data_IF_806272572541
#
_entry.id   IF_806272572541
#
_cell.length_a   1.000
_cell.length_b   1.000
_cell.length_c   1.000
_cell.angle_alpha   90.00
_cell.angle_beta   90.00
_cell.angle_gamma   90.00
#
_symmetry.space_group_name_H-M   'P 1'
#
loop_
_entity.id
_entity.type
_entity.pdbx_description
1 polymer ?
#
# COMPACT_ATOMS: atom_id res chain seq x y z
N UNK A 1 -25.80 -2.57 17.84
CA UNK A 1 -24.77 -1.68 18.57
C UNK A 1 -23.76 -2.35 18.37
N UNK A 2 -22.70 -1.40 17.48
CA UNK A 2 -21.54 -2.15 17.42
C UNK A 2 -20.78 -1.05 18.42
N UNK A 3 -19.96 -1.35 19.15
CA UNK A 3 -19.47 -1.24 20.18
C UNK A 3 -18.12 0.41 19.35
N UNK A 4 -18.11 1.22 20.14
CA UNK A 4 -17.06 2.57 19.55
C UNK A 4 -15.84 1.58 20.03
N UNK A 5 -15.32 1.24 20.79
CA UNK A 5 -14.08 0.22 20.95
C UNK A 5 -13.84 -1.01 19.02
N UNK A 6 -14.77 -1.40 19.05
CA UNK A 6 -15.05 -1.62 17.55
C UNK A 6 -14.47 -1.40 16.31
N UNK A 7 -15.31 0.00 16.66
CA UNK A 7 -15.07 1.05 15.47
C UNK A 7 -13.74 1.60 15.55
N UNK A 8 -13.27 1.51 16.62
CA UNK A 8 -11.87 2.61 16.74
C UNK A 8 -10.36 1.39 16.26
N UNK A 9 -11.18 -0.28 16.49
CA UNK A 9 -10.01 -0.97 16.24
C UNK A 9 -10.66 -1.58 14.81
N UNK A 10 -11.18 -1.02 13.84
CA UNK A 10 -11.37 -1.21 12.57
C UNK A 10 -10.98 -0.04 11.77
N UNK A 11 -11.06 1.08 12.90
CA UNK A 11 -10.68 2.47 12.27
C UNK A 11 -8.28 2.39 11.89
N UNK A 12 -7.89 1.61 13.03
CA UNK A 12 -6.96 1.29 13.46
C UNK A 12 -6.61 0.43 12.17
N UNK A 13 -7.41 -0.40 11.84
CA UNK A 13 -6.88 -1.49 11.07
C UNK A 13 -6.99 -1.34 9.43
N UNK A 14 -7.79 -0.52 9.29
CA UNK A 14 -8.30 0.00 7.73
C UNK A 14 -7.76 1.23 7.78
N UNK A 15 -7.32 2.09 8.88
CA UNK A 15 -6.34 3.37 8.10
C UNK A 15 -4.99 3.59 9.02
N UNK A 16 -4.87 2.52 9.81
CA UNK A 16 -3.05 2.75 10.28
C UNK A 16 -2.29 3.10 9.50
N UNK A 17 -1.22 4.04 9.57
CA UNK A 17 -0.11 4.13 8.53
C UNK A 17 0.78 2.69 8.69
N UNK A 18 1.74 3.36 7.29
CA UNK A 18 2.76 1.80 7.58
C UNK A 18 3.59 2.49 8.52
N UNK A 19 4.00 1.98 9.43
CA UNK A 19 5.05 2.03 10.79
C UNK A 19 6.29 2.28 10.16
N UNK A 20 6.79 3.61 9.84
CA UNK A 20 8.26 3.77 9.78
C UNK A 20 8.72 3.09 11.14
N UNK A 21 9.39 1.94 10.56
CA UNK A 21 10.45 1.50 12.30
C UNK A 21 11.10 2.43 12.26
N UNK A 22 10.87 3.16 13.43
CA UNK A 22 11.87 4.30 14.23
C UNK A 22 12.32 2.94 15.31
N UNK A 23 13.93 2.82 15.02
CA UNK A 23 14.81 2.02 15.95
C UNK A 23 14.22 2.37 17.90
N UNK A 24 13.00 2.22 18.58
CA UNK A 24 12.69 2.73 19.40
C UNK A 24 13.80 2.51 20.95
N UNK A 25 15.02 2.43 20.85
CA UNK A 25 16.17 2.67 21.88
C UNK A 25 17.09 3.71 21.99
N UNK A 26 16.47 5.09 22.44
CA UNK A 26 16.80 5.99 23.78
C UNK A 26 15.78 6.44 24.16
N UNK A 27 15.70 6.28 25.57
CA UNK A 27 15.36 6.96 26.48
C UNK A 27 16.66 7.53 27.28
N UNK A 28 16.19 8.98 27.14
CA UNK A 28 16.78 9.81 27.65
C UNK A 28 15.98 11.04 27.89
N UNK A 29 15.27 11.19 28.49
CA UNK A 29 14.51 12.52 29.60
C UNK A 29 15.44 13.92 29.56
N UNK A 30 15.21 14.58 29.38
CA UNK A 30 14.89 16.16 30.31
C UNK A 30 15.28 17.49 29.37
N UNK A 31 14.96 18.49 29.57
CA UNK A 31 13.74 19.24 29.96
C UNK A 31 13.36 20.37 29.02
N UNK A 32 11.92 20.74 29.24
CA UNK A 32 11.25 21.70 28.94
C UNK A 32 11.27 23.46 29.10
N UNK A 33 11.70 24.13 28.19
CA UNK A 33 11.77 25.60 29.05
C UNK A 33 10.79 26.55 27.76
N UNK A 34 9.70 27.07 28.48
CA UNK A 34 8.87 27.95 27.55
C UNK A 34 9.63 29.46 27.08
N UNK A 35 8.92 30.00 25.96
CA UNK A 35 9.29 31.65 25.82
C UNK A 35 8.94 32.55 24.65
N UNK A 36 7.53 32.39 24.98
CA UNK A 36 6.75 33.85 23.74
C UNK A 36 7.17 34.19 22.39
N UNK A 37 6.04 35.30 22.41
CA UNK A 37 5.45 35.25 20.51
C UNK A 37 6.50 36.71 20.01
N UNK A 38 6.38 36.58 18.80
CA UNK A 38 5.11 36.98 18.13
C UNK A 38 5.79 37.66 16.50
N UNK A 39 4.52 37.30 15.92
CA UNK A 39 3.82 38.20 14.61
C UNK A 39 4.87 38.29 13.55
N UNK A 40 4.05 38.11 12.11
CA UNK A 40 3.88 39.07 10.84
C UNK A 40 5.43 40.04 10.12
N UNK A 41 5.45 39.45 9.19
CA UNK A 41 5.28 39.67 8.07
C UNK A 41 5.32 39.16 6.54
N UNK A 42 3.85 38.94 5.92
CA UNK A 42 4.05 38.77 4.30
C UNK A 42 4.52 39.67 3.71
N UNK A 43 5.13 39.19 2.34
CA UNK A 43 5.50 40.60 1.09
C UNK A 43 6.38 39.69 0.32
N UNK A 44 5.04 39.35 -0.55
CA UNK A 44 5.00 38.72 -2.47
C UNK A 44 5.74 39.77 -3.08
N UNK A 45 6.85 39.52 -4.01
CA UNK A 45 6.78 40.28 -4.89
C UNK A 45 7.09 39.60 -6.32
N UNK A 46 7.24 40.35 -7.60
CA UNK A 46 7.01 38.83 -8.57
C UNK A 46 8.29 38.78 -9.28
N UNK A 47 7.78 37.41 -10.34
CA UNK A 47 8.78 36.84 -11.27
C UNK A 47 8.87 38.52 -12.17
N UNK A 48 10.41 38.60 -13.07
CA UNK A 48 10.54 38.72 -14.14
C UNK A 48 11.87 38.11 -14.52
N UNK A 49 12.09 37.42 -15.62
CA UNK A 49 13.23 36.83 -16.02
C UNK A 49 13.46 37.73 -17.69
N UNK A 50 14.84 38.08 -17.35
CA UNK A 50 15.85 38.06 -19.01
C UNK A 50 15.80 39.26 -19.20
N UNK A 51 16.67 40.08 -19.38
CA UNK A 51 17.73 40.38 -20.68
C UNK A 51 18.96 40.55 -20.58
N UNK A 52 19.87 39.98 -21.40
CA UNK A 52 20.93 39.52 -21.42
C UNK A 52 22.33 41.31 -21.72
N UNK A 53 23.02 40.91 -21.11
CA UNK A 53 24.95 41.01 -22.14
C UNK A 53 25.14 42.24 -21.37
N UNK A 54 26.18 42.05 -20.89
CA UNK A 54 27.45 42.76 -20.84
C UNK A 54 28.49 42.40 -19.89
N UNK A 55 30.00 41.77 -20.88
CA UNK A 55 30.90 40.99 -19.81
C UNK A 55 31.58 42.13 -19.07
N UNK A 56 31.88 41.43 -17.88
CA UNK A 56 33.50 41.91 -17.34
C UNK A 56 33.62 40.81 -16.61
N UNK A 57 35.11 40.60 -16.17
CA UNK A 57 36.34 39.59 -15.62
C UNK A 57 35.46 40.19 -14.04
N UNK A 58 34.85 38.84 -13.67
CA UNK A 58 34.48 38.80 -12.42
C UNK A 58 34.84 37.92 -11.48
N UNK A 59 36.08 38.58 -11.13
CA UNK A 59 37.26 37.81 -9.98
C UNK A 59 35.50 37.49 -9.14
N UNK A 60 35.57 35.58 -8.71
CA UNK A 60 34.72 35.00 -8.14
C UNK A 60 34.45 35.81 -6.57
N UNK A 61 33.50 36.59 -6.45
CA UNK A 61 32.77 37.64 -5.66
C UNK A 61 32.57 36.37 -4.26
N UNK A 62 34.05 36.67 -3.53
CA UNK A 62 34.33 35.65 -2.41
C UNK A 62 32.81 36.22 -1.68
N UNK A 63 31.66 35.11 -1.37
CA UNK A 63 30.82 35.50 -0.51
C UNK A 63 31.01 35.35 1.22
N UNK A 64 31.86 36.63 1.69
CA UNK A 64 32.65 36.71 2.01
C UNK A 64 31.95 36.42 3.73
N UNK A 65 30.58 36.08 3.76
CA UNK A 65 29.47 35.98 4.95
C UNK A 65 29.51 34.26 5.12
N UNK A 66 30.27 32.91 4.83
CA UNK A 66 30.26 32.10 4.74
C UNK A 66 31.33 32.03 5.73
N UNK A 67 31.31 32.03 7.23
CA UNK A 67 31.76 31.81 8.28
C UNK A 67 32.63 30.52 8.41
N UNK A 68 31.99 29.21 7.86
CA UNK A 68 32.59 28.21 7.56
C UNK A 68 34.20 28.36 6.84
N UNK A 69 33.99 29.36 5.88
CA UNK A 69 35.26 29.14 4.74
C UNK A 69 36.64 30.05 5.54
N UNK A 70 35.62 30.76 6.28
CA UNK A 70 37.10 31.82 7.44
C UNK A 70 37.58 30.84 8.29
N UNK A 71 37.58 29.53 8.17
CA UNK A 71 38.23 28.64 9.03
C UNK A 71 39.86 27.97 8.90
N UNK A 72 40.54 27.49 9.62
CA UNK A 72 41.65 27.10 8.95
C UNK A 72 41.25 26.05 8.25
N UNK A 73 42.20 26.03 7.45
CA UNK A 73 42.07 24.22 6.15
C UNK A 73 42.14 23.49 7.35
N UNK A 74 42.93 23.27 8.57
CA UNK A 74 43.07 21.87 9.17
C UNK A 74 41.67 21.61 9.95
N UNK A 75 41.00 22.90 10.59
CA UNK A 75 39.84 22.77 11.47
C UNK A 75 39.00 22.43 9.89
N UNK A 76 38.80 22.68 8.96
CA UNK A 76 37.79 22.41 7.87
C UNK A 76 38.22 20.70 7.47
N UNK A 77 39.42 20.38 7.26
CA UNK A 77 39.32 18.89 7.72
C UNK A 77 39.28 18.25 8.53
N UNK A 78 39.44 18.86 10.19
CA UNK A 78 38.68 17.84 11.19
C UNK A 78 37.23 17.81 11.13
N UNK A 79 36.51 18.89 10.27
CA UNK A 79 35.17 18.90 10.58
C UNK A 79 34.82 17.83 9.57
N UNK A 80 35.16 18.05 8.27
CA UNK A 80 35.45 17.10 7.17
C UNK A 80 35.41 15.53 7.55
N UNK A 81 35.81 15.35 8.15
CA UNK A 81 36.60 14.10 8.73
C UNK A 81 35.65 13.11 9.90
N UNK A 82 34.45 14.17 10.35
CA UNK A 82 33.41 13.45 11.02
C UNK A 82 31.89 13.54 9.94
N UNK A 83 32.11 14.36 9.08
CA UNK A 83 30.84 13.80 8.14
C UNK A 83 31.29 12.73 7.29
N UNK A 84 29.97 12.03 7.28
CA UNK A 84 30.12 10.97 6.22
C UNK A 84 30.27 11.38 4.62
N UNK A 85 30.96 10.34 3.54
CA UNK A 85 30.85 10.73 2.73
C UNK A 85 29.43 11.77 1.69
N UNK A 86 27.79 10.74 2.06
CA UNK A 86 26.90 11.76 1.82
C UNK A 86 26.57 13.15 2.27
N UNK A 87 27.00 13.18 3.31
CA UNK A 87 27.15 14.76 4.03
C UNK A 87 27.92 15.39 2.75
N UNK A 88 29.41 15.22 2.97
CA UNK A 88 30.47 15.93 2.30
C UNK A 88 30.26 16.05 0.77
N UNK A 89 29.18 14.98 0.16
CA UNK A 89 28.80 15.33 -1.27
C UNK A 89 27.49 16.16 -1.27
N UNK A 90 26.61 16.14 -0.31
CA UNK A 90 25.25 17.02 0.04
C UNK A 90 26.22 18.81 0.20
N UNK A 91 27.24 18.53 1.23
CA UNK A 91 27.73 19.93 1.19
C UNK A 91 28.74 20.51 -0.35
N UNK A 92 28.85 19.84 -1.10
CA UNK A 92 29.60 20.33 -1.97
C UNK A 92 28.55 20.13 -3.09
N UNK A 93 27.15 20.32 -3.14
CA UNK A 93 26.51 20.68 -4.37
C UNK A 93 25.61 21.61 -3.72
N UNK A 94 25.95 22.68 -2.50
CA UNK A 94 25.64 23.92 -2.15
C UNK A 94 26.03 24.96 -2.25
N UNK A 95 27.76 25.14 -2.62
CA UNK A 95 27.62 25.98 -3.59
C UNK A 95 29.10 25.77 -4.58
N UNK A 96 29.49 26.24 -5.51
CA UNK A 96 30.43 26.28 -6.41
C UNK A 96 31.74 25.93 -5.96
N UNK A 97 32.12 27.16 -4.32
CA UNK A 97 33.40 27.21 -4.08
C UNK A 97 33.55 25.88 -3.21
N UNK A 98 32.59 25.43 -2.28
CA UNK A 98 32.77 24.36 -1.37
C UNK A 98 33.03 23.21 -2.76
N UNK A 99 32.34 23.07 -3.66
CA UNK A 99 32.85 22.22 -5.33
C UNK A 99 33.74 22.04 -5.57
N UNK A 100 34.42 23.68 -5.60
CA UNK A 100 36.42 23.27 -5.92
C UNK A 100 37.08 23.50 -4.96
N UNK A 101 36.82 23.34 -3.63
CA UNK A 101 37.82 22.88 -2.62
C UNK A 101 37.28 21.73 -2.26
N UNK A 102 36.56 21.02 -1.99
CA UNK A 102 36.10 19.57 -2.02
C UNK A 102 36.44 18.94 -3.29
N UNK A 103 37.53 18.67 -3.92
CA UNK A 103 38.00 18.20 -5.07
C UNK A 103 38.05 16.62 -4.98
N UNK A 104 38.33 15.85 -5.62
CA UNK A 104 38.14 14.55 -6.20
C UNK A 104 39.37 14.01 -5.39
N UNK A 105 40.68 14.89 -5.30
CA UNK A 105 42.10 14.15 -4.66
C UNK A 105 41.54 13.90 -2.90
N UNK A 106 41.03 15.38 -2.79
CA UNK A 106 40.32 15.53 -1.30
C UNK A 106 39.53 14.81 -0.32
N UNK A 107 38.71 14.22 -1.43
CA UNK A 107 37.90 13.57 -0.63
C UNK A 107 38.36 11.80 -0.64
N UNK A 108 39.49 11.50 -1.50
CA UNK A 108 40.31 10.26 -1.63
C UNK A 108 41.07 10.24 -0.24
N UNK A 109 41.64 11.19 0.30
CA UNK A 109 42.06 11.74 1.47
C UNK A 109 41.65 11.67 2.76
N UNK A 110 40.42 11.83 2.81
CA UNK A 110 39.70 12.22 3.57
C UNK A 110 39.01 10.91 4.07
N UNK A 111 38.54 10.21 2.81
CA UNK A 111 37.91 8.66 2.53
C UNK A 111 39.13 7.67 2.07
N UNK A 112 40.06 7.05 2.93
CA UNK A 112 40.58 6.34 2.41
C UNK A 112 39.72 4.63 1.71
N UNK A 113 39.28 4.76 2.45
CA UNK A 113 38.14 3.69 1.88
C UNK A 113 37.04 3.80 1.21
N UNK A 114 37.20 4.93 -0.06
CA UNK A 114 35.85 5.34 -0.88
C UNK A 114 35.04 4.30 -1.49
N UNK A 115 35.50 3.39 -2.17
CA UNK A 115 34.52 2.36 -2.55
C UNK A 115 33.96 1.98 -1.53
N UNK A 116 34.45 1.70 0.21
CA UNK A 116 33.12 1.28 1.34
C UNK A 116 32.40 2.54 1.10
N UNK A 117 32.68 3.72 1.22
CA UNK A 117 31.76 4.98 1.69
C UNK A 117 30.56 5.03 0.89
N UNK A 118 31.33 4.47 -0.64
CA UNK A 118 30.08 4.92 -2.12
C UNK A 118 28.87 3.97 -1.61
N UNK A 119 29.21 2.98 -1.72
CA UNK A 119 28.44 1.33 -1.45
C UNK A 119 27.57 1.62 -0.49
N UNK A 120 28.28 2.25 0.83
CA UNK A 120 27.02 2.40 2.18
C UNK A 120 26.80 3.97 2.22
N UNK A 121 26.29 4.56 1.04
CA UNK A 121 26.02 5.36 0.82
C UNK A 121 24.64 5.45 -0.17
N UNK A 122 23.39 5.93 -0.07
CA UNK A 122 21.94 5.96 -0.93
C UNK A 122 22.60 6.90 -1.99
N UNK A 123 22.45 6.70 -3.46
CA UNK A 123 22.96 7.95 -4.68
C UNK A 123 21.72 8.69 -4.41
N UNK A 124 20.76 8.86 -4.44
CA UNK A 124 19.78 9.64 -4.45
C UNK A 124 19.26 10.35 -3.37
N UNK A 125 19.69 9.95 -1.68
CA UNK A 125 19.21 10.94 -0.82
C UNK A 125 20.28 11.52 -0.04
N UNK A 126 21.99 10.26 -0.53
CA UNK A 126 23.40 11.07 0.49
C UNK A 126 23.04 10.50 1.71
N UNK A 127 22.12 9.52 2.02
CA UNK A 127 22.54 9.16 3.32
C UNK A 127 22.66 7.70 3.03
N UNK A 128 24.04 8.01 4.23
CA UNK A 128 24.40 6.92 4.92
C UNK A 128 24.28 5.88 5.70
N UNK A 129 24.31 4.47 5.41
CA UNK A 129 24.10 3.33 6.07
C UNK A 129 25.24 2.12 6.36
N UNK A 130 25.95 2.38 7.46
CA UNK A 130 27.29 1.68 7.63
C UNK A 130 27.00 -0.20 7.56
N UNK A 131 25.75 -0.53 7.67
CA UNK A 131 25.67 -1.95 7.65
C UNK A 131 25.14 -2.38 6.48
N UNK A 132 24.53 -1.18 5.73
CA UNK A 132 24.27 -1.43 4.09
C UNK A 132 22.97 -2.32 4.59
N UNK A 133 22.01 -2.36 5.57
CA UNK A 133 21.23 -3.71 5.59
C UNK A 133 19.79 -2.48 5.23
N UNK A 134 19.66 -1.18 4.37
CA UNK A 134 18.71 -0.56 4.62
C UNK A 134 19.14 0.31 2.63
N UNK A 135 20.15 -0.52 2.20
CA UNK A 135 20.61 -0.47 0.86
C UNK A 135 20.52 -1.54 -0.23
N UNK A 136 19.50 -0.98 -1.09
CA UNK A 136 19.51 -1.83 -2.29
C UNK A 136 20.50 -2.41 -3.01
N UNK A 137 21.40 -3.05 -3.11
CA UNK A 137 22.82 -3.49 -3.95
C UNK A 137 22.50 -3.14 -5.50
N UNK A 138 23.15 -2.21 -6.25
CA UNK A 138 23.22 -2.08 -7.32
C UNK A 138 24.06 -3.04 -8.43
N UNK A 139 23.45 -3.14 -9.14
CA UNK A 139 24.09 -4.53 -10.17
C UNK A 139 25.88 -3.55 -10.37
N UNK A 140 26.74 -4.00 -10.28
CA UNK A 140 27.92 -4.25 -10.67
C UNK A 140 28.12 -3.24 -12.75
N UNK A 141 27.14 -3.38 -13.29
CA UNK A 141 27.42 -3.12 -14.58
C UNK A 141 26.91 -2.15 -14.86
N UNK A 142 25.78 -0.79 -13.80
CA UNK A 142 25.43 0.45 -13.61
C UNK A 142 26.58 1.07 -13.90
N UNK A 143 26.57 2.23 -14.60
CA UNK A 143 27.27 3.40 -15.18
C UNK A 143 27.85 4.31 -14.22
N UNK A 144 26.67 4.06 -12.79
CA UNK A 144 26.94 4.36 -11.73
C UNK A 144 27.56 3.94 -10.50
N UNK A 145 27.83 2.95 -10.82
CA UNK A 145 28.66 1.74 -9.76
C UNK A 145 30.33 2.85 -9.84
N UNK A 146 30.59 2.52 -8.44
CA UNK A 146 29.72 2.04 -6.64
C UNK A 146 28.99 2.72 -5.99
N UNK A 147 28.63 4.20 -6.61
CA UNK A 147 27.66 5.10 -6.02
C UNK A 147 26.40 4.87 -6.88
N UNK A 148 25.65 3.26 -6.71
CA UNK A 148 24.27 3.18 -7.16
C UNK A 148 23.49 2.81 -7.29
N UNK A 149 23.61 2.52 -5.48
CA UNK A 149 22.44 1.79 -4.48
C UNK A 149 21.85 2.81 -4.13
N UNK A 150 20.68 2.28 -3.67
CA UNK A 150 19.44 3.12 -3.69
C UNK A 150 18.95 2.01 -2.33
N UNK A 151 18.70 3.36 -1.12
CA UNK A 151 17.85 2.99 0.21
C UNK A 151 16.42 2.98 -0.06
N UNK A 152 15.95 1.60 0.71
CA UNK A 152 14.38 1.31 0.81
C UNK A 152 13.35 2.26 0.71
N UNK A 153 13.56 3.59 1.09
CA UNK A 153 12.73 4.88 1.24
C UNK A 153 12.64 5.20 -0.20
N UNK A 154 13.67 5.77 -0.56
CA UNK A 154 14.18 6.05 -2.20
C UNK A 154 13.17 5.40 -3.13
N UNK A 155 13.31 3.93 -2.88
CA UNK A 155 12.96 3.20 -4.18
C UNK A 155 11.44 3.14 -3.83
N UNK A 156 10.80 3.41 -2.57
CA UNK A 156 9.75 3.09 -2.23
C UNK A 156 8.76 4.29 -3.15
N UNK A 157 9.57 5.76 -2.61
CA UNK A 157 9.12 6.61 -3.18
C UNK A 157 8.61 7.21 -4.83
N UNK A 158 9.52 5.95 -5.11
CA UNK A 158 9.74 5.84 -7.04
C UNK A 158 8.50 5.42 -7.76
N UNK A 159 8.30 4.10 -6.86
CA UNK A 159 7.65 3.31 -7.92
C UNK A 159 7.36 2.13 -7.14
N UNK A 160 7.44 2.11 -5.52
CA UNK A 160 7.51 1.08 -4.65
C UNK A 160 8.03 -0.42 -5.01
N UNK A 161 7.86 -1.37 -4.19
CA UNK A 161 8.42 -2.59 -4.18
C UNK A 161 7.49 -3.80 -5.38
N UNK A 162 7.68 -4.47 -5.63
CA UNK A 162 6.89 -5.13 -6.82
C UNK A 162 7.17 -6.87 -5.46
N UNK A 163 6.12 -6.97 -5.12
CA UNK A 163 5.15 -8.18 -4.34
C UNK A 163 5.47 -9.18 -5.31
N UNK A 164 6.35 -10.34 -4.84
CA UNK A 164 6.96 -11.70 -5.34
C UNK A 164 8.41 -11.64 -5.93
N UNK A 165 8.71 -10.26 -6.16
CA UNK A 165 10.18 -10.47 -6.37
C UNK A 165 10.95 -10.30 -4.98
N UNK A 166 12.61 -10.60 -5.07
CA UNK A 166 12.95 -11.15 -4.14
C UNK A 166 14.44 -9.79 -4.78
N UNK A 167 14.66 -8.80 -3.60
CA UNK A 167 15.78 -8.11 -3.71
C UNK A 167 16.99 -8.33 -2.78
N UNK A 168 18.49 -7.89 -3.76
CA UNK A 168 19.39 -8.05 -2.98
C UNK A 168 19.80 -6.90 -2.12
N UNK A 169 20.17 -6.88 -0.83
CA UNK A 169 20.81 -6.05 -0.09
C UNK A 169 22.29 -5.58 -0.42
N UNK A 170 22.86 -4.53 0.53
CA UNK A 170 24.05 -3.85 -0.03
C UNK A 170 25.00 -5.16 0.96
N UNK A 171 24.17 -5.71 2.10
CA UNK A 171 25.02 -6.28 2.59
C UNK A 171 25.28 -7.99 2.08
N UNK A 172 24.53 -8.20 0.95
CA UNK A 172 24.22 -9.49 -0.13
C UNK A 172 22.92 -10.34 0.56
N UNK A 173 22.64 -9.73 2.04
CA UNK A 173 21.20 -10.48 2.16
C UNK A 173 20.37 -10.47 1.19
N UNK A 174 19.32 -11.34 1.11
CA UNK A 174 18.22 -11.41 -0.09
C UNK A 174 16.89 -11.04 0.73
N UNK A 175 16.26 -10.20 0.78
CA UNK A 175 14.50 -9.72 1.28
C UNK A 175 13.38 -9.95 -0.05
N UNK A 176 12.89 -10.47 1.08
CA UNK A 176 10.79 -10.76 0.50
C UNK A 176 10.26 -9.55 0.14
N UNK A 177 9.67 -9.44 -0.26
CA UNK A 177 8.76 -7.75 -0.55
C UNK A 177 7.28 -8.70 1.02
N UNK A 178 7.18 -8.01 1.56
CA UNK A 178 5.73 -8.01 1.99
C UNK A 178 4.09 -7.77 1.59
N UNK A 179 3.55 -8.97 1.53
CA UNK A 179 2.29 -9.18 0.51
C UNK A 179 1.16 -7.93 0.81
N UNK A 180 1.53 -7.56 1.99
CA UNK A 180 0.23 -6.72 2.55
C UNK A 180 0.75 -5.06 2.58
N UNK A 181 1.83 -4.91 2.81
CA UNK A 181 2.47 -3.34 2.75
C UNK A 181 2.82 -2.99 1.43
N UNK A 182 3.71 -3.79 0.98
CA UNK A 182 4.53 -3.76 -0.45
C UNK A 182 6.07 -3.18 0.16
N UNK A 183 6.44 -3.43 1.15
CA UNK A 183 7.76 -3.05 1.78
C UNK A 183 8.85 -4.19 2.29
N UNK A 184 9.85 -3.99 1.74
CA UNK A 184 10.99 -5.09 2.20
C UNK A 184 10.68 -5.70 3.47
N UNK A 185 10.89 -7.13 3.84
CA UNK A 185 11.07 -7.60 5.27
C UNK A 185 12.74 -7.95 5.26
N UNK A 186 13.45 -6.92 6.18
CA UNK A 186 14.50 -6.56 6.79
C UNK A 186 14.36 -7.12 7.89
N UNK A 187 13.66 -6.87 8.59
CA UNK A 187 13.82 -7.23 10.31
C UNK A 187 11.65 -7.62 10.53
N UNK A 188 11.60 -8.66 11.49
CA UNK A 188 10.47 -9.32 12.19
C UNK A 188 9.92 -9.46 10.69
N UNK A 189 9.91 -10.74 10.59
CA UNK A 189 9.30 -11.79 9.86
C UNK A 189 8.18 -12.14 10.75
N UNK A 190 7.04 -12.70 10.03
CA UNK A 190 5.98 -13.65 10.74
C UNK A 190 6.55 -14.69 10.78
N UNK A 191 5.99 -16.00 11.92
CA UNK A 191 6.87 -16.90 12.13
C UNK A 191 5.93 -17.99 11.33
N UNK A 192 6.84 -19.09 10.18
CA UNK A 192 6.03 -19.48 8.93
C UNK A 192 5.97 -18.98 7.65
N UNK A 193 5.83 -17.49 7.26
CA UNK A 193 5.07 -17.00 6.62
C UNK A 193 6.67 -15.57 6.73
N UNK A 194 7.21 -16.14 5.78
CA UNK A 194 8.30 -14.86 5.82
C UNK A 194 8.26 -13.96 4.76
N UNK A 195 7.50 -13.82 4.09
CA UNK A 195 6.88 -12.25 2.87
C UNK A 195 6.01 -12.08 3.83
N UNK A 196 6.00 -11.96 4.66
CA UNK A 196 5.02 -10.38 6.36
C UNK A 196 6.06 -10.21 6.81
N UNK A 197 5.39 -9.03 7.21
CA UNK A 197 5.99 -8.47 8.32
C UNK A 197 4.92 -9.22 9.42
N UNK A 198 5.32 -9.33 10.88
CA UNK A 198 4.85 -9.84 12.11
C UNK A 198 3.28 -9.14 12.59
N UNK A 199 3.58 -7.68 12.46
CA UNK A 199 2.26 -6.94 12.54
C UNK A 199 1.27 -7.28 11.12
N UNK A 200 1.80 -7.09 9.89
CA UNK A 200 0.99 -6.94 8.98
C UNK A 200 0.34 -8.44 9.15
N UNK A 201 0.74 -9.30 9.43
CA UNK A 201 0.64 -10.51 9.37
C UNK A 201 -0.83 -10.71 10.54
N UNK A 202 -0.37 -10.31 11.67
CA UNK A 202 -1.71 -10.02 12.70
C UNK A 202 -2.99 -9.25 12.08
N UNK A 203 -2.86 -8.39 11.39
CA UNK A 203 -3.95 -7.79 10.91
C UNK A 203 -4.18 -8.05 9.75
N UNK A 204 -3.71 -8.71 8.67
CA UNK A 204 -4.80 -9.76 7.80
C UNK A 204 -5.48 -10.78 8.48
N UNK A 205 -4.57 -11.79 9.02
CA UNK A 205 -5.50 -12.71 10.30
C UNK A 205 -6.66 -12.41 10.88
N UNK A 206 -6.76 -11.32 10.92
CA UNK A 206 -7.89 -10.51 11.69
C UNK A 206 -8.96 -10.23 10.43
N UNK A 207 -8.41 -9.82 9.31
CA UNK A 207 -9.24 -9.62 8.07
C UNK A 207 -9.61 -11.19 7.64
N UNK A 208 -9.17 -12.08 7.61
CA UNK A 208 -9.87 -13.55 7.57
C UNK A 208 -10.65 -13.85 8.31
N UNK A 209 -10.71 -13.20 9.85
CA UNK A 209 -11.65 -13.65 10.21
C UNK A 209 -13.23 -12.95 10.05
N UNK A 210 -12.48 -11.61 9.83
CA UNK A 210 -13.78 -10.60 9.52
C UNK A 210 -14.26 -11.26 8.25
N UNK A 211 -13.77 -11.28 7.28
CA UNK A 211 -14.29 -12.39 6.00
C UNK A 211 -15.06 -13.11 6.67
N UNK A 212 -14.36 -14.41 7.06
CA UNK A 212 -15.32 -15.90 7.35
C UNK A 212 -16.71 -15.09 8.10
N UNK A 213 -17.13 -14.13 9.46
CA UNK A 213 -18.19 -13.68 10.21
C UNK A 213 -18.86 -13.08 9.38
N UNK A 214 -18.56 -12.15 7.90
CA UNK A 214 -19.21 -12.04 6.98
C UNK A 214 -20.02 -12.87 5.95
N UNK A 215 -19.06 -13.33 5.44
CA UNK A 215 -19.68 -14.74 5.18
C UNK A 215 -20.84 -15.27 5.27
N UNK A 216 -20.52 -15.41 6.91
CA UNK A 216 -21.65 -16.15 7.35
C UNK A 216 -23.01 -15.24 7.71
N UNK A 217 -22.87 -14.26 7.76
CA UNK A 217 -23.75 -13.16 8.16
C UNK A 217 -24.91 -12.97 6.72
N UNK A 218 -23.71 -12.72 5.75
CA UNK A 218 -23.91 -12.85 3.86
C UNK A 218 -25.31 -14.42 3.83
N UNK A 219 -24.74 -15.28 4.46
CA UNK A 219 -25.41 -16.84 4.28
C UNK A 219 -26.71 -17.00 4.96
N UNK A 220 -26.78 -16.50 6.29
CA UNK A 220 -28.08 -16.29 7.03
C UNK A 220 -29.22 -15.72 6.59
N UNK A 221 -28.77 -14.33 5.99
CA UNK A 221 -29.39 -13.41 5.44
C UNK A 221 -29.81 -13.82 3.75
N UNK A 222 -29.45 -14.69 3.29
CA UNK A 222 -29.39 -15.30 1.86
C UNK A 222 -30.77 -16.56 2.35
N UNK A 223 -30.68 -17.40 2.99
CA UNK A 223 -31.36 -18.00 3.84
C UNK A 223 -32.62 -17.59 4.20
N UNK A 224 -32.71 -16.71 5.02
CA UNK A 224 -33.60 -15.48 5.67
C UNK A 224 -34.78 -15.19 4.41
N UNK A 225 -33.89 -14.54 3.42
CA UNK A 225 -34.74 -14.13 2.76
C UNK A 225 -35.11 -14.76 1.87
N UNK A 226 -34.43 -16.15 1.22
CA UNK A 226 -35.37 -17.36 0.35
C UNK A 226 -36.54 -18.02 0.98
N UNK A 227 -36.45 -18.39 2.39
CA UNK A 227 -37.42 -19.18 3.29
C UNK A 227 -38.92 -18.19 2.94
N UNK A 228 -38.17 -16.76 3.75
CA UNK A 228 -39.36 -15.50 3.65
C UNK A 228 -39.81 -15.74 2.08
N UNK A 229 -39.62 -15.93 0.80
CA UNK A 229 -40.06 -15.86 -0.19
C UNK A 229 -40.56 -17.20 -0.52
N UNK A 230 -40.44 -17.99 0.18
CA UNK A 230 -40.66 -19.79 -0.31
C UNK A 230 -42.39 -19.84 0.46
N UNK A 231 -42.15 -19.16 1.98
CA UNK A 231 -43.23 -19.18 2.96
C UNK A 231 -44.24 -18.34 2.49
N UNK A 232 -44.47 -17.07 2.14
CA UNK A 232 -45.40 -16.39 1.77
C UNK A 232 -45.41 -16.23 0.45
N UNK A 233 -44.75 -15.89 -0.56
CA UNK A 233 -44.90 -16.05 -2.16
C UNK A 233 -44.79 -17.35 -2.87
N UNK A 234 -44.95 -18.40 -2.54
CA UNK A 234 -44.96 -19.30 -2.98
C UNK A 234 -45.42 -20.15 -4.58
N UNK A 235 -46.51 -19.25 -4.67
CA UNK A 235 -47.62 -18.84 -5.67
C UNK A 235 -47.40 -17.92 -6.71
N UNK A 236 -46.26 -17.34 -6.20
CA UNK A 236 -45.95 -16.24 -7.62
C UNK A 236 -44.60 -17.01 -8.19
N UNK A 237 -44.75 -17.32 -9.31
CA UNK A 237 -43.48 -18.18 -10.20
C UNK A 237 -42.57 -16.57 -10.59
N UNK A 238 -43.10 -15.63 -10.64
CA UNK A 238 -41.66 -14.11 -10.46
C UNK A 238 -41.05 -14.21 -9.49
N UNK A 239 -41.63 -14.88 -8.25
CA UNK A 239 -40.63 -14.96 -7.26
C UNK A 239 -40.28 -16.46 -6.53
N UNK A 240 -40.65 -17.36 -6.98
CA UNK A 240 -40.50 -18.83 -6.49
C UNK A 240 -39.11 -19.21 -7.71
N UNK A 241 -39.06 -19.15 -8.55
CA UNK A 241 -38.50 -19.79 -9.82
C UNK A 241 -36.78 -18.99 -9.39
N UNK A 242 -36.49 -17.53 -9.72
CA UNK A 242 -35.78 -17.21 -9.21
C UNK A 242 -34.91 -17.33 -7.96
N UNK A 243 -35.63 -17.02 -6.80
CA UNK A 243 -35.23 -17.36 -5.74
C UNK A 243 -34.47 -18.94 -4.81
N UNK A 244 -35.52 -19.83 -5.81
CA UNK A 244 -34.72 -21.11 -5.66
C UNK A 244 -33.47 -21.33 -6.43
N UNK A 245 -32.86 -21.14 -7.57
CA UNK A 245 -31.70 -20.91 -8.51
C UNK A 245 -30.60 -20.16 -7.35
N UNK A 246 -31.01 -18.69 -7.09
CA UNK A 246 -30.68 -18.29 -6.34
C UNK A 246 -29.69 -18.88 -5.32
N UNK A 247 -30.80 -19.33 -4.47
CA UNK A 247 -30.40 -20.12 -3.33
C UNK A 247 -29.41 -21.37 -3.79
N UNK A 248 -29.60 -21.97 -4.97
CA UNK A 248 -28.62 -23.06 -5.22
C UNK A 248 -27.51 -22.04 -5.60
N UNK A 249 -27.17 -21.01 -6.60
CA UNK A 249 -26.06 -20.68 -7.28
C UNK A 249 -25.29 -19.64 -5.41
N UNK A 250 -26.02 -19.59 -4.78
CA UNK A 250 -25.33 -19.00 -3.20
C UNK A 250 -24.46 -20.40 -2.77
N UNK A 251 -25.16 -21.04 -2.34
CA UNK A 251 -24.02 -22.24 -1.99
C UNK A 251 -23.59 -22.98 -2.89
N UNK A 252 -23.54 -23.02 -4.33
CA UNK A 252 -22.17 -22.50 -5.32
C UNK A 252 -21.03 -22.21 -4.69
N UNK A 253 -21.50 -20.38 -4.80
CA UNK A 253 -20.86 -19.90 -4.41
C UNK A 253 -19.80 -19.78 -3.23
N UNK A 254 -20.36 -20.65 -2.12
CA UNK A 254 -19.83 -20.84 -0.67
C UNK A 254 -18.82 -22.14 -1.06
N UNK A 255 -19.10 -22.83 -1.60
CA UNK A 255 -18.60 -24.12 -2.27
C UNK A 255 -17.19 -23.68 -3.04
N UNK A 256 -17.62 -22.75 -3.31
CA UNK A 256 -16.48 -22.39 -4.53
C UNK A 256 -15.54 -21.48 -3.87
N UNK A 257 -15.87 -20.75 -2.56
CA UNK A 257 -15.14 -19.53 -2.11
C UNK A 257 -14.06 -20.68 -1.17
N UNK A 258 -14.48 -22.04 -0.20
CA UNK A 258 -14.21 -23.08 0.58
C UNK A 258 -12.64 -23.66 -0.44
N UNK A 259 -13.36 -24.12 -1.70
CA UNK A 259 -12.00 -24.53 -2.68
C UNK A 259 -11.21 -23.80 -3.22
N UNK A 260 -11.38 -22.47 -3.44
CA UNK A 260 -10.80 -21.43 -3.99
C UNK A 260 -9.56 -20.93 -3.26
N UNK A 261 -8.52 -22.13 -3.74
CA UNK A 261 -7.04 -21.87 -3.19
C UNK A 261 -5.93 -21.22 -3.95
N UNK A 262 -4.87 -21.31 -3.56
CA UNK A 262 -3.17 -21.21 -4.19
C UNK A 262 -2.87 -21.04 -5.52
N UNK A 263 -3.67 -21.59 -6.26
CA UNK A 263 -3.04 -21.91 -7.53
C UNK A 263 -3.61 -20.90 -8.56
N UNK A 264 -4.81 -20.96 -8.36
CA UNK A 264 -5.93 -20.82 -9.92
C UNK A 264 -6.73 -19.23 -9.57
N UNK A 265 -6.64 -18.16 -10.39
CA UNK A 265 -7.43 -17.69 -10.53
C UNK A 265 -8.84 -17.36 -10.98
N UNK A 266 -9.72 -17.60 -10.08
CA UNK A 266 -11.05 -17.58 -10.40
C UNK A 266 -12.03 -16.84 -10.46
N UNK A 267 -11.28 -15.80 -10.61
CA UNK A 267 -11.85 -14.31 -10.24
C UNK A 267 -12.88 -14.13 -10.62
N UNK A 268 -13.09 -14.30 -11.87
CA UNK A 268 -14.04 -14.01 -13.24
C UNK A 268 -15.29 -15.11 -13.22
N UNK A 269 -14.84 -16.23 -13.02
CA UNK A 269 -16.22 -16.87 -12.38
C UNK A 269 -17.10 -16.51 -11.15
N UNK A 270 -16.14 -16.00 -10.18
CA UNK A 270 -16.38 -15.51 -9.05
C UNK A 270 -17.66 -14.01 -9.45
N UNK A 271 -17.22 -13.68 -10.30
CA UNK A 271 -17.42 -11.83 -10.72
C UNK A 271 -18.99 -12.59 -11.83
N UNK A 272 -19.03 -13.22 -12.38
CA UNK A 272 -19.87 -14.03 -12.90
C UNK A 272 -21.27 -14.06 -12.07
N UNK A 273 -20.57 -15.28 -11.36
CA UNK A 273 -21.93 -15.65 -10.37
C UNK A 273 -22.74 -14.42 -9.44
N UNK A 274 -21.87 -13.77 -8.75
CA UNK A 274 -22.19 -12.52 -8.17
C UNK A 274 -23.25 -11.75 -8.70
N UNK A 275 -22.45 -11.58 -9.63
CA UNK A 275 -23.11 -10.27 -10.58
C UNK A 275 -24.85 -11.31 -11.55
N UNK A 276 -25.08 -12.50 -11.73
CA UNK A 276 -25.76 -13.75 -11.94
C UNK A 276 -26.62 -13.72 -10.78
N UNK A 277 -26.18 -13.73 -9.16
CA UNK A 277 -27.39 -14.01 -8.24
C UNK A 277 -27.60 -12.18 -7.74
N UNK A 278 -27.36 -11.44 -7.90
CA UNK A 278 -27.77 -9.84 -7.70
C UNK A 278 -28.94 -9.88 -8.56
N UNK A 279 -28.44 -10.06 -10.21
CA UNK A 279 -29.47 -9.52 -10.78
C UNK A 279 -30.91 -10.63 -11.13
N UNK A 280 -30.88 -11.95 -10.41
CA UNK A 280 -31.80 -12.96 -10.39
C UNK A 280 -32.55 -12.17 -9.03
N UNK A 281 -32.28 -11.65 -7.82
CA UNK A 281 -32.75 -11.32 -6.91
C UNK A 281 -33.68 -9.53 -6.99
N UNK A 282 -33.95 -9.22 -8.51
CA UNK A 282 -34.49 -7.99 -9.24
C UNK A 282 -35.85 -8.96 -9.20
N UNK A 283 -36.29 -9.92 -9.93
CA UNK A 283 -37.31 -10.71 -10.06
C UNK A 283 -38.43 -10.74 -8.79
N UNK A 284 -37.90 -10.98 -7.87
CA UNK A 284 -38.30 -11.63 -6.49
C UNK A 284 -38.46 -10.44 -5.66
N UNK A 285 -37.60 -8.99 -5.53
CA UNK A 285 -38.21 -7.76 -4.60
C UNK A 285 -39.12 -7.57 -5.88
N UNK A 286 -39.54 -7.01 -7.46
CA UNK A 286 -40.08 -6.77 -7.78
C UNK A 286 -41.80 -7.18 -7.54
N UNK A 287 -41.67 -8.18 -7.94
CA UNK A 287 -42.81 -9.43 -7.82
C UNK A 287 -43.63 -9.65 -6.34
N UNK A 288 -42.58 -9.26 -4.95
CA UNK A 288 -43.23 -8.69 -3.64
C UNK A 288 -43.75 -7.88 -3.48
N UNK A 289 -43.05 -6.34 -3.88
CA UNK A 289 -43.55 -5.12 -4.12
C UNK A 289 -45.04 -5.24 -4.52
N UNK A 290 -45.12 -5.71 -5.82
CA UNK A 290 -45.87 -5.97 -7.09
C UNK A 290 -47.57 -6.52 -6.05
N UNK A 291 -46.53 -7.26 -5.42
CA UNK A 291 -47.89 -7.87 -4.48
C UNK A 291 -48.61 -7.14 -3.92
N UNK A 292 -47.54 -6.27 -2.58
CA UNK A 292 -47.92 -5.37 -1.65
C UNK A 292 -48.77 -4.05 -2.49
N UNK A 293 -48.71 -3.84 -3.61
CA UNK A 293 -49.26 -2.90 -4.09
C UNK A 293 -50.77 -3.04 -4.39
N UNK A 294 -51.25 -4.52 -4.60
CA UNK A 294 -52.64 -5.01 -5.15
C UNK A 294 -52.88 -5.69 -3.94
N UNK A 295 -52.60 -5.74 -2.40
CA UNK A 295 -53.87 -6.04 -1.45
C UNK A 295 -54.58 -5.01 -1.57
N UNK A 296 -55.50 -5.41 -0.97
CA UNK A 296 -56.37 -4.62 -0.21
C UNK A 296 -56.34 -4.66 1.55
N UNK A 297 -55.86 -5.66 1.46
CA UNK A 297 -55.60 -5.68 3.32
C UNK A 297 -54.14 -4.51 3.72
N UNK A 298 -53.72 -4.06 2.75
CA UNK A 298 -52.51 -3.40 3.26
C UNK A 298 -51.43 -3.87 3.31
N UNK A 299 -50.09 -3.34 3.83
CA UNK A 299 -48.77 -4.03 3.58
C UNK A 299 -48.87 -4.85 5.18
N UNK A 300 -48.32 -6.18 5.17
CA UNK A 300 -47.95 -6.74 6.13
C UNK A 300 -46.59 -7.01 6.58
N UNK A 301 -46.53 -7.21 8.13
CA UNK A 301 -44.76 -7.06 8.66
C UNK A 301 -43.79 -7.82 8.28
N UNK A 302 -44.77 -9.35 7.59
CA UNK A 302 -43.59 -10.41 7.08
C UNK A 302 -43.56 -9.35 5.64
N UNK A 303 -44.04 -9.11 4.57
CA UNK A 303 -43.93 -8.20 3.38
C UNK A 303 -42.51 -7.13 3.74
N UNK A 304 -42.52 -6.78 4.88
CA UNK A 304 -41.68 -5.88 4.71
C UNK A 304 -40.49 -6.22 5.67
N UNK A 305 -40.70 -7.74 6.11
CA UNK A 305 -39.30 -8.44 6.48
C UNK A 305 -38.59 -8.46 5.40
N UNK A 306 -39.34 -9.45 4.43
CA UNK A 306 -39.24 -9.97 3.27
C UNK A 306 -38.27 -8.92 2.15
N UNK A 307 -38.66 -8.20 2.11
CA UNK A 307 -38.07 -6.63 1.42
C UNK A 307 -36.76 -6.58 2.27
N UNK A 308 -36.70 -6.40 3.32
CA UNK A 308 -35.41 -6.03 3.90
C UNK A 308 -34.29 -6.48 4.04
N UNK A 309 -34.92 -8.18 3.78
CA UNK A 309 -33.55 -9.02 3.85
C UNK A 309 -33.32 -9.08 2.66
N UNK A 310 -34.05 -8.96 1.21
CA UNK A 310 -33.74 -9.04 -0.09
C UNK A 310 -32.78 -7.92 -0.78
N UNK A 311 -33.19 -6.76 0.40
CA UNK A 311 -32.34 -4.91 -0.09
C UNK A 311 -30.72 -5.28 0.44
N UNK A 312 -30.79 -5.69 2.04
CA UNK A 312 -29.26 -6.28 2.43
C UNK A 312 -28.59 -7.22 1.52
N UNK A 313 -29.54 -8.04 1.48
CA UNK A 313 -28.86 -9.34 0.73
C UNK A 313 -27.89 -8.66 -1.01
N UNK A 314 -28.62 -8.03 -1.40
CA UNK A 314 -28.78 -7.45 -2.70
C UNK A 314 -27.27 -5.90 -2.47
N UNK A 315 -27.23 -5.38 -1.59
CA UNK A 315 -26.49 -4.79 -1.14
C UNK A 315 -25.16 -5.50 -0.63
N UNK A 316 -24.59 -6.95 -0.15
CA UNK A 316 -23.91 -7.96 0.27
C UNK A 316 -23.36 -8.05 -1.08
N UNK A 317 -24.38 -8.33 -2.03
CA UNK A 317 -23.78 -9.24 -3.90
C UNK A 317 -23.25 -7.52 -4.37
N UNK A 318 -24.14 -6.35 -4.52
CA UNK A 318 -23.41 -5.36 -5.11
C UNK A 318 -21.70 -4.86 -4.45
N UNK A 319 -21.74 -4.91 -2.86
CA UNK A 319 -20.30 -4.79 -3.05
C UNK A 319 -19.38 -6.13 -3.36
N UNK A 320 -19.67 -7.36 -3.53
CA UNK A 320 -18.71 -8.20 -3.79
C UNK A 320 -18.47 -8.36 -5.05
N UNK A 321 -19.88 -7.82 -5.89
CA UNK A 321 -19.70 -7.40 -7.35
C UNK A 321 -18.40 -6.12 -7.67
N UNK A 322 -18.53 -5.32 -6.63
CA UNK A 322 -17.31 -4.37 -6.96
C UNK A 322 -15.82 -5.10 -6.47
N UNK A 323 -15.94 -5.66 -5.13
CA UNK A 323 -14.62 -6.53 -5.32
C UNK A 323 -13.96 -7.20 -6.46
N UNK A 324 -14.83 -8.06 -6.70
CA UNK A 324 -14.52 -9.14 -7.70
C UNK A 324 -14.01 -8.02 -9.45
N UNK A 325 -14.68 -7.28 -9.15
CA UNK A 325 -14.35 -6.60 -10.84
C UNK A 325 -12.64 -6.13 -9.96
N UNK A 326 -12.57 -5.33 -8.75
CA UNK A 326 -11.38 -4.82 -8.62
C UNK A 326 -10.23 -6.25 -8.29
N UNK A 327 -10.50 -7.13 -8.62
CA UNK A 327 -9.59 -8.43 -8.12
C UNK A 327 -9.35 -8.67 -9.67
N UNK A 328 -10.01 -9.30 -10.36
CA UNK A 328 -10.43 -9.28 -12.05
C UNK A 328 -9.40 -8.04 -12.63
N UNK A 329 -9.44 -6.83 -12.29
CA UNK A 329 -8.87 -5.69 -12.93
C UNK A 329 -6.77 -5.82 -12.45
N UNK A 330 -6.73 -7.04 -11.74
CA UNK A 330 -5.33 -6.94 -11.11
C UNK A 330 -4.71 -5.74 -9.92
N UNK A 331 -5.75 -5.45 -9.80
CA UNK A 331 -5.32 -3.74 -8.49
C UNK A 331 -4.56 -4.10 -7.74
N UNK A 332 -3.03 -3.50 -7.77
CA UNK A 332 -1.86 -3.74 -6.95
C UNK A 332 -1.94 -3.50 -5.46
N UNK A 333 -2.65 -4.05 -4.55
CA UNK A 333 -3.09 -3.93 -2.89
C UNK A 333 -2.06 -3.25 -2.46
N UNK A 334 -0.92 -3.74 -2.60
CA UNK A 334 0.11 -2.88 -1.79
C UNK A 334 0.26 -1.24 -2.22
N UNK A 335 0.10 -1.15 -3.53
CA UNK A 335 0.23 0.65 -3.71
C UNK A 335 -0.40 1.71 -2.77
N UNK A 336 -1.05 1.19 -1.85
CA UNK A 336 -2.08 2.28 -0.92
C UNK A 336 -0.69 2.59 0.28
N UNK A 337 0.20 1.71 0.48
CA UNK A 337 1.30 2.68 1.07
C UNK A 337 2.18 3.41 0.53
N UNK A 338 1.84 3.33 -0.58
CA UNK A 338 3.21 4.31 -1.45
C UNK A 338 3.01 5.54 -0.40
N UNK A 339 4.61 6.36 -0.28
CA UNK A 339 4.52 7.41 0.27
C UNK A 339 4.07 8.97 -0.75
N UNK A 340 4.21 10.06 -0.39
CA UNK A 340 3.31 10.88 -1.45
C UNK A 340 2.13 10.85 -2.02
N UNK A 341 1.62 10.21 -1.81
CA UNK A 341 0.35 10.06 -2.48
C UNK A 341 -0.95 11.05 -2.05
N UNK A 342 -1.53 11.85 -2.82
CA UNK A 342 -2.23 13.17 -2.67
C UNK A 342 -3.71 12.36 -2.22
N UNK A 343 -4.26 13.29 -0.85
CA UNK A 343 -5.10 13.05 -0.20
C UNK A 343 -6.57 11.82 -0.77
N UNK A 344 -6.56 12.30 -1.94
CA UNK A 344 -8.33 11.31 -2.60
C UNK A 344 -7.35 10.39 -3.11
N UNK A 345 -6.11 10.16 -3.50
CA UNK A 345 -5.75 8.89 -3.51
C UNK A 345 -5.32 8.15 -2.60
N UNK A 346 -5.22 8.38 -1.44
CA UNK A 346 -5.04 7.66 -0.31
C UNK A 346 -6.26 6.90 -0.16
N UNK A 347 -7.58 7.83 0.11
CA UNK A 347 -9.02 7.45 0.33
C UNK A 347 -9.49 6.18 -0.69
N UNK A 348 -9.14 6.70 -1.69
CA UNK A 348 -9.57 6.07 -2.91
C UNK A 348 -9.52 4.61 -2.70
N UNK A 349 -7.25 4.51 -2.44
CA UNK A 349 -7.11 3.32 -2.40
C UNK A 349 -7.04 2.58 -1.03
N UNK A 350 -7.51 3.25 0.01
CA UNK A 350 -8.62 2.45 1.17
C UNK A 350 -9.43 1.63 1.05
N UNK A 351 -10.86 2.64 0.20
CA UNK A 351 -11.96 2.07 -0.63
C UNK A 351 -11.34 0.85 -1.50
N UNK A 352 -10.69 0.97 -2.15
CA UNK A 352 -10.38 -0.34 -2.86
C UNK A 352 -10.17 -1.50 -2.25
N UNK A 353 -9.09 -1.55 -1.28
CA UNK A 353 -8.15 -2.55 -0.46
C UNK A 353 -9.43 -2.87 0.54
N UNK A 354 -10.88 -1.92 1.16
CA UNK A 354 -11.73 -2.37 1.53
C UNK A 354 -12.37 -3.45 0.90
N UNK A 355 -12.84 -3.01 -0.41
CA UNK A 355 -13.68 -3.94 -0.99
C UNK A 355 -13.29 -5.12 -1.35
N UNK A 356 -11.64 -5.07 -1.95
CA UNK A 356 -10.75 -5.99 -2.49
C UNK A 356 -10.82 -7.32 -0.98
N UNK A 357 -11.00 -6.69 0.07
CA UNK A 357 -10.80 -7.24 1.31
C UNK A 357 -12.02 -8.20 1.86
N UNK A 358 -12.92 -7.50 1.78
CA UNK A 358 -14.55 -7.56 1.30
C UNK A 358 -15.09 -8.76 1.13
N UNK A 359 -14.32 -8.96 -0.33
CA UNK A 359 -15.00 -9.57 -1.38
C UNK A 359 -13.89 -11.48 -1.23
N UNK A 360 -12.66 -11.23 -1.41
CA UNK A 360 -12.02 -12.19 -1.14
C UNK A 360 -10.54 -11.55 -0.19
N UNK A 361 -9.85 -11.79 0.89
CA UNK A 361 -8.71 -11.18 1.27
C UNK A 361 -7.32 -12.69 1.20
N UNK A 362 -8.18 -13.38 0.76
CA UNK A 362 -6.45 -14.22 0.10
C UNK A 362 -5.64 -14.00 -1.19
N UNK A 363 -6.37 -12.91 -1.75
CA UNK A 363 -6.29 -12.78 -2.97
C UNK A 363 -4.39 -12.40 -2.70
N UNK A 364 -3.98 -11.72 -1.57
CA UNK A 364 -2.86 -11.60 -1.04
C UNK A 364 -1.77 -12.58 -1.27
N UNK A 365 -2.24 -13.94 -1.02
CA UNK A 365 -1.45 -15.20 -0.30
C UNK A 365 -0.66 -15.49 -2.24
N UNK A 366 -1.16 -15.23 -3.18
CA UNK A 366 -1.43 -15.97 -4.35
C UNK A 366 0.01 -15.45 -4.86
N UNK A 367 0.67 -16.47 -5.66
CA UNK A 367 1.76 -16.35 -6.22
C UNK A 367 1.83 -15.23 -7.37
N UNK A 368 3.09 -14.48 -7.14
CA UNK A 368 2.90 -13.16 -8.63
C UNK A 368 4.02 -13.47 -9.49
N UNK A 369 3.83 -13.44 -10.99
CA UNK A 369 2.46 -13.28 -11.62
C UNK A 369 1.71 -14.16 -11.15
N UNK A 370 0.32 -14.08 -11.16
CA UNK A 370 -0.46 -15.33 -10.95
C UNK A 370 -0.45 -16.22 -11.87
N UNK A 371 -1.38 -17.34 -11.46
CA UNK A 371 -1.61 -18.43 -13.45
C UNK A 371 -2.95 -18.15 -13.39
N UNK A 372 -3.45 -17.86 -14.58
CA UNK A 372 -4.18 -18.02 -14.88
C UNK A 372 -4.85 -18.72 -15.51
N UNK A 373 -6.19 -19.61 -15.40
CA UNK A 373 -6.55 -20.98 -15.81
C UNK A 373 -6.03 -21.23 -17.37
N UNK A 374 -6.15 -20.19 -18.40
CA UNK A 374 -5.91 -20.37 -19.83
C UNK A 374 -4.09 -19.97 -20.00
N UNK A 375 -3.27 -19.82 -19.34
CA UNK A 375 -1.87 -19.60 -19.09
C UNK A 375 -1.21 -20.96 -19.09
N UNK A 376 -1.57 -21.94 -19.24
CA UNK A 376 -0.68 -22.82 -19.08
C UNK A 376 -0.10 -23.19 -20.34
N UNK A 377 0.64 -22.11 -20.33
CA UNK A 377 2.27 -21.93 -21.61
C UNK A 377 3.82 -21.47 -20.70
N UNK A 378 4.63 -22.92 -20.93
CA UNK A 378 5.44 -23.11 -19.70
C UNK A 378 6.54 -21.52 -19.72
N UNK A 379 6.91 -21.66 -18.64
CA UNK A 379 8.26 -20.99 -18.35
C UNK A 379 8.95 -21.98 -17.79
N UNK A 380 9.35 -22.95 -18.37
CA UNK A 380 10.77 -23.20 -18.16
C UNK A 380 11.80 -22.64 -19.24
N UNK A 381 12.05 -21.32 -18.44
CA UNK A 381 13.23 -21.17 -19.75
C UNK A 381 13.93 -19.71 -19.02
N UNK A 382 15.09 -19.93 -18.29
CA UNK A 382 16.03 -18.95 -17.57
C UNK A 382 16.86 -19.70 -16.37
N UNK A 383 17.52 -20.70 -16.55
CA UNK A 383 18.65 -20.96 -16.08
C UNK A 383 19.40 -20.15 -17.31
N UNK A 384 20.47 -19.22 -16.98
CA UNK A 384 21.73 -19.43 -16.92
C UNK A 384 21.85 -18.28 -15.65
#
# INVERSE_FOLDING_TARGET
>A
MISVRALDHFREQFCGEAVPISDDNNNTKAPSTSGDEEDVQKKTAPQLFHELAKGDNSLIAFNTENELLRLPAELQLMILQHLTFGEVESLRRTCRLLRYTINKPFIREVFPSIKFELLSTCFRCLRYDAMRDHLIHADESDARYPLANECLDCVSSRGGFVVGRIYTLGTFATVCVCRYCGFPVTSDAAWKEYEFHRVCYRRYRMILLYYFLVGCAQSTITIAAASLCWKYYKKDKLVLGPTVVNFLMACWVFCLSMVRGTEMRTYHWSLLLEMSIFGLWIPPLTGVVRTMGIRSEGVRAADIATIFFIACNMIFRFINVLGNTLLVSEYKLWRRYMPNQSRPARILNKVIAFLIFWTYPPSIEQKFPGKWWFSRQNTQAGGV
#
